data_IF_240934306256
#
_entry.id   IF_240934306256
#
_cell.length_a   1.000
_cell.length_b   1.000
_cell.length_c   1.000
_cell.angle_alpha   90.00
_cell.angle_beta   90.00
_cell.angle_gamma   90.00
#
_symmetry.space_group_name_H-M   'P 1'
#
loop_
_entity.id
_entity.type
_entity.pdbx_description
1 polymer ?
#
# COMPACT_ATOMS: atom_id res chain seq x y z
N UNK A 1 43.67 -11.50 59.01
CA UNK A 1 44.49 -10.49 58.00
C UNK A 1 44.64 -11.07 56.64
N UNK A 2 43.64 -10.04 55.66
CA UNK A 2 43.45 -9.96 54.43
C UNK A 2 43.62 -10.90 53.09
N UNK A 3 42.69 -11.07 52.72
CA UNK A 3 42.46 -11.85 51.64
C UNK A 3 43.37 -11.34 50.45
N UNK A 4 44.13 -11.92 49.85
CA UNK A 4 45.17 -11.57 48.86
C UNK A 4 44.71 -12.45 47.48
N UNK A 5 44.59 -11.87 46.39
CA UNK A 5 44.07 -12.74 44.70
C UNK A 5 42.95 -13.54 45.02
N UNK A 6 42.05 -12.39 44.80
CA UNK A 6 40.65 -12.27 43.88
C UNK A 6 40.55 -11.10 43.39
N UNK A 7 41.60 -10.55 42.12
CA UNK A 7 41.58 -9.32 41.29
C UNK A 7 42.37 -10.00 40.06
N UNK A 8 41.61 -10.79 38.90
CA UNK A 8 41.67 -10.60 38.06
C UNK A 8 40.28 -11.34 37.15
N UNK A 9 39.42 -10.29 37.24
CA UNK A 9 38.02 -10.73 36.69
C UNK A 9 37.13 -9.93 36.61
N UNK A 10 37.62 -8.66 36.41
CA UNK A 10 36.84 -7.59 36.33
C UNK A 10 36.82 -6.66 34.83
N UNK A 11 37.13 -6.93 33.87
CA UNK A 11 38.03 -5.91 32.74
C UNK A 11 37.66 -6.14 31.59
N UNK A 12 36.26 -6.96 31.19
CA UNK A 12 36.04 -7.57 30.26
C UNK A 12 34.52 -7.47 29.82
N UNK A 13 33.82 -6.53 30.56
CA UNK A 13 32.23 -6.49 30.98
C UNK A 13 31.93 -4.85 29.99
N UNK A 14 33.04 -4.29 29.10
CA UNK A 14 32.57 -2.79 28.69
C UNK A 14 32.20 -2.17 27.42
N UNK A 15 32.58 -3.65 26.41
CA UNK A 15 32.41 -3.58 25.33
C UNK A 15 31.53 -3.95 24.10
N UNK A 16 29.76 -3.76 24.66
CA UNK A 16 28.87 -4.57 24.38
C UNK A 16 27.81 -3.31 24.11
N UNK A 17 28.29 -1.77 24.23
CA UNK A 17 27.57 -0.89 23.51
C UNK A 17 27.49 -0.92 22.11
N UNK A 18 26.45 -1.81 21.80
CA UNK A 18 25.70 -1.97 20.51
C UNK A 18 25.16 -0.90 19.78
N UNK A 19 25.85 0.34 20.12
CA UNK A 19 25.33 1.17 19.01
C UNK A 19 23.84 0.80 17.86
N UNK A 20 23.10 1.46 18.25
CA UNK A 20 21.87 1.47 17.09
C UNK A 20 22.67 2.31 15.98
N UNK A 21 22.73 1.59 15.07
CA UNK A 21 23.48 2.74 14.08
C UNK A 21 21.88 4.28 14.14
N UNK A 22 22.69 5.50 13.79
CA UNK A 22 21.81 6.28 13.21
C UNK A 22 20.61 6.49 12.34
N UNK A 23 19.32 6.14 12.55
CA UNK A 23 18.37 6.27 11.74
C UNK A 23 18.67 6.42 10.06
N UNK A 24 18.34 6.24 8.99
CA UNK A 24 17.92 6.65 7.57
C UNK A 24 17.39 7.83 7.38
N UNK A 25 18.13 8.77 7.16
CA UNK A 25 17.37 9.76 6.54
C UNK A 25 15.82 9.48 5.84
N UNK A 26 15.06 9.76 5.93
CA UNK A 26 13.80 9.96 5.25
C UNK A 26 13.63 10.38 4.09
N UNK A 27 13.27 9.92 3.12
CA UNK A 27 13.18 10.81 1.69
C UNK A 27 11.46 10.48 1.01
N UNK A 28 11.31 11.08 -0.09
CA UNK A 28 10.27 11.08 -1.22
C UNK A 28 11.09 10.34 -2.11
N UNK A 29 10.74 9.15 -2.79
CA UNK A 29 11.05 8.80 -4.19
C UNK A 29 10.35 8.25 -5.06
N UNK A 30 9.83 8.30 -6.05
CA UNK A 30 8.28 7.92 -6.55
C UNK A 30 8.75 7.87 -8.06
N UNK A 31 8.55 6.68 -8.28
CA UNK A 31 9.10 6.65 -10.29
C UNK A 31 7.66 7.71 -11.15
N UNK A 32 8.02 8.55 -12.36
CA UNK A 32 7.62 9.34 -12.75
C UNK A 32 6.34 8.54 -13.26
N UNK A 33 6.50 7.43 -14.02
CA UNK A 33 5.60 6.22 -13.93
C UNK A 33 4.22 6.43 -12.86
N UNK A 34 4.57 6.58 -12.03
CA UNK A 34 3.71 6.03 -10.58
C UNK A 34 3.04 7.62 -10.24
N UNK A 35 3.90 8.57 -10.06
CA UNK A 35 3.69 9.36 -9.40
C UNK A 35 2.16 10.47 -9.30
N UNK A 36 1.71 9.82 -10.67
CA UNK A 36 0.37 10.62 -10.74
C UNK A 36 -1.02 9.86 -10.22
N UNK A 37 -0.56 8.44 -9.78
CA UNK A 37 -1.47 7.73 -8.75
C UNK A 37 -1.22 8.41 -7.39
N UNK A 38 -0.11 8.38 -6.86
CA UNK A 38 0.42 9.43 -5.89
C UNK A 38 -0.02 10.37 -5.54
N UNK A 39 -0.05 11.29 -6.14
CA UNK A 39 -0.88 12.87 -6.35
C UNK A 39 -2.57 12.59 -6.42
N UNK A 40 -3.37 11.55 -6.95
CA UNK A 40 -4.46 11.29 -7.05
C UNK A 40 -4.87 11.01 -5.96
N UNK A 41 -4.19 9.72 -5.14
CA UNK A 41 -4.48 9.63 -3.59
C UNK A 41 -4.37 10.64 -2.66
N UNK A 42 -3.24 11.50 -2.72
CA UNK A 42 -3.55 12.61 -1.60
C UNK A 42 -4.55 13.62 -2.03
N UNK A 43 -5.41 14.14 -3.60
CA UNK A 43 -6.01 14.76 -3.71
C UNK A 43 -7.56 14.18 -3.51
N UNK A 44 -7.68 12.57 -3.59
CA UNK A 44 -8.71 12.28 -3.28
C UNK A 44 -9.23 12.04 -1.77
N UNK A 45 -7.94 11.92 -0.95
CA UNK A 45 -7.85 12.07 0.52
C UNK A 45 -8.66 13.23 1.18
N UNK A 46 -7.72 14.21 0.39
CA UNK A 46 -8.10 15.87 0.82
C UNK A 46 -9.63 16.21 0.47
N UNK A 47 -10.00 15.64 -0.19
CA UNK A 47 -11.88 15.51 -0.80
C UNK A 47 -12.89 15.54 0.26
N UNK A 48 -12.25 14.27 1.01
CA UNK A 48 -12.79 13.20 2.35
C UNK A 48 -12.34 13.32 3.52
N UNK A 49 -11.49 15.06 3.64
CA UNK A 49 -11.04 15.44 5.00
C UNK A 49 -9.67 14.96 5.22
N UNK A 50 -8.90 13.83 4.87
CA UNK A 50 -7.87 13.11 4.92
C UNK A 50 -6.58 13.73 4.47
N UNK A 51 -5.83 13.98 5.42
CA UNK A 51 -4.54 14.49 5.28
C UNK A 51 -3.51 13.60 5.34
N UNK A 52 -2.70 13.56 3.75
CA UNK A 52 -1.59 12.72 4.17
C UNK A 52 -0.33 13.17 3.57
N UNK A 53 0.52 13.20 4.29
CA UNK A 53 1.99 13.61 3.87
C UNK A 53 2.80 12.22 3.63
N UNK A 54 3.76 12.65 2.55
CA UNK A 54 4.09 11.88 1.75
C UNK A 54 5.83 11.53 2.06
N UNK A 55 6.52 12.65 2.95
CA UNK A 55 7.83 13.09 2.82
C UNK A 55 9.01 11.77 3.18
N UNK A 56 8.51 10.47 3.73
CA UNK A 56 9.03 8.80 4.01
C UNK A 56 8.69 8.13 2.99
N UNK A 57 8.24 8.47 1.86
CA UNK A 57 7.35 7.41 1.06
C UNK A 57 8.58 7.03 -0.35
N UNK A 58 8.94 5.61 -0.33
CA UNK A 58 9.65 5.26 -1.30
C UNK A 58 8.84 4.22 -2.21
N UNK A 59 8.83 4.37 -3.60
CA UNK A 59 8.18 3.44 -4.28
C UNK A 59 9.58 3.10 -5.00
N UNK A 60 9.25 1.47 -5.51
CA UNK A 60 10.34 0.56 -6.40
C UNK A 60 8.92 -0.02 -7.86
N UNK A 61 9.41 0.04 -8.27
CA UNK A 61 9.16 -0.69 -9.75
C UNK A 61 9.86 -1.77 -9.81
N UNK A 62 9.85 -3.29 -10.00
CA UNK A 62 10.53 -4.43 -9.96
C UNK A 62 10.01 -5.45 -11.03
N UNK A 63 11.08 -6.47 -12.07
CA UNK A 63 10.36 -7.07 -12.33
C UNK A 63 10.17 -8.24 -11.91
N UNK A 64 10.29 -8.41 -10.48
CA UNK A 64 10.02 -9.94 -9.75
C UNK A 64 9.36 -9.21 -8.74
N UNK A 65 7.67 -10.31 -8.60
CA UNK A 65 7.02 -9.93 -7.43
C UNK A 65 7.98 -10.11 -6.04
N UNK A 66 8.02 -9.27 -5.23
CA UNK A 66 8.26 -9.35 -3.30
C UNK A 66 7.78 -10.11 -2.74
N UNK A 67 7.49 -12.20 -2.60
CA UNK A 67 7.04 -12.69 -2.19
C UNK A 67 6.74 -13.66 -3.19
N UNK A 68 6.72 -14.09 -4.21
CA UNK A 68 5.96 -15.27 -5.02
C UNK A 68 5.33 -14.64 -6.42
N UNK A 69 5.17 -15.64 -7.39
CA UNK A 69 4.74 -15.14 -8.54
C UNK A 69 3.32 -14.47 -8.71
N UNK A 70 2.32 -14.39 -7.51
CA UNK A 70 1.28 -13.86 -7.29
C UNK A 70 0.68 -12.64 -6.68
N UNK A 71 1.83 -11.81 -6.18
CA UNK A 71 1.86 -10.50 -5.51
C UNK A 71 2.47 -9.64 -6.79
N UNK A 72 0.97 -8.55 -6.89
CA UNK A 72 1.31 -7.12 -7.58
C UNK A 72 1.92 -6.46 -6.81
N UNK A 73 2.09 -5.58 -5.56
CA UNK A 73 1.93 -5.23 -4.73
C UNK A 73 2.92 -5.10 -3.58
N UNK A 74 3.75 -4.48 -2.44
CA UNK A 74 3.70 -4.41 -1.36
C UNK A 74 4.25 -3.36 -0.59
N UNK A 75 3.69 -3.57 0.31
CA UNK A 75 3.94 -2.59 1.46
C UNK A 75 5.08 -2.86 2.72
N UNK A 76 6.10 -2.25 2.58
CA UNK A 76 6.89 -2.62 3.77
C UNK A 76 7.18 -1.34 5.26
N UNK A 77 5.95 -2.02 6.18
CA UNK A 77 6.10 -1.12 7.20
C UNK A 77 7.66 -0.96 7.56
N UNK A 78 7.65 0.50 8.49
CA UNK A 78 9.22 0.90 9.21
C UNK A 78 8.89 0.26 10.18
N UNK A 79 10.25 0.01 10.91
CA UNK A 79 10.04 -0.46 12.26
C UNK A 79 9.99 0.42 13.30
N UNK A 80 10.12 2.00 13.08
CA UNK A 80 9.29 2.61 13.92
C UNK A 80 8.62 3.84 13.43
N UNK A 81 7.67 4.57 14.20
CA UNK A 81 6.85 5.33 13.61
C UNK A 81 7.39 6.50 12.89
N UNK A 82 6.78 6.91 12.35
CA UNK A 82 7.37 8.22 10.99
C UNK A 82 9.12 7.61 10.13
N UNK A 83 9.37 6.70 10.53
CA UNK A 83 9.94 5.87 9.86
C UNK A 83 10.36 6.01 8.02
N UNK A 84 11.37 5.57 7.02
CA UNK A 84 11.11 5.46 6.01
C UNK A 84 9.62 4.36 5.47
N UNK A 85 9.06 5.15 5.05
CA UNK A 85 7.94 3.60 3.55
C UNK A 85 8.34 3.17 2.58
N UNK A 86 7.86 2.03 2.55
CA UNK A 86 8.26 1.48 1.24
C UNK A 86 7.15 0.61 0.14
N UNK A 87 7.18 0.62 -0.88
CA UNK A 87 6.18 0.52 -1.62
C UNK A 87 6.70 -0.52 -2.93
N UNK A 88 6.77 -2.04 -2.59
CA UNK A 88 6.90 -2.42 -4.40
C UNK A 88 5.85 -2.63 -5.38
N UNK A 89 6.19 -2.28 -6.41
CA UNK A 89 5.28 -2.63 -7.41
C UNK A 89 5.89 -3.52 -8.42
N UNK A 90 4.84 -4.57 -9.05
CA UNK A 90 5.56 -5.33 -9.91
C UNK A 90 5.11 -5.01 -11.55
N UNK A 91 6.61 -4.88 -12.48
CA UNK A 91 6.36 -4.37 -13.78
C UNK A 91 6.27 -5.48 -14.73
N UNK A 92 5.20 -6.24 -14.25
CA UNK A 92 4.38 -7.06 -15.47
C UNK A 92 3.42 -6.96 -16.60
N UNK A 93 3.13 -7.17 -17.34
CA UNK A 93 2.27 -7.03 -17.83
C UNK A 93 0.63 -7.00 -17.23
N UNK A 94 0.76 -8.42 -16.48
CA UNK A 94 -0.34 -8.96 -15.52
C UNK A 94 -0.55 -7.77 -14.41
N UNK A 95 0.25 -6.87 -13.83
CA UNK A 95 0.16 -6.35 -12.47
C UNK A 95 0.31 -4.43 -13.06
N UNK A 96 0.71 -4.54 -14.13
CA UNK A 96 1.14 -3.01 -14.31
C UNK A 96 1.42 -2.44 -15.74
N UNK A 97 1.69 -3.13 -17.06
CA UNK A 97 2.57 -2.65 -18.03
C UNK A 97 0.83 -3.28 -19.17
N UNK A 98 0.34 -4.23 -18.54
CA UNK A 98 -0.92 -4.40 -19.49
C UNK A 98 -1.94 -3.97 -18.74
N UNK A 99 -2.62 -3.64 -17.82
CA UNK A 99 -3.53 -2.66 -17.16
C UNK A 99 -4.13 -1.55 -17.64
N UNK A 100 -5.26 -1.50 -17.53
CA UNK A 100 -5.80 0.25 -17.40
C UNK A 100 -5.16 0.87 -16.28
N UNK A 101 -5.28 2.23 -17.01
CA UNK A 101 -5.18 2.84 -15.96
C UNK A 101 -6.06 2.90 -14.50
N UNK A 102 -7.22 2.46 -14.72
CA UNK A 102 -8.09 2.47 -13.32
C UNK A 102 -7.27 1.28 -12.34
N UNK A 103 -6.92 0.11 -13.06
CA UNK A 103 -6.33 -0.97 -11.98
C UNK A 103 -4.64 0.02 -11.61
N UNK A 104 -4.32 0.36 -12.04
CA UNK A 104 -3.20 1.01 -12.08
C UNK A 104 -3.19 1.90 -10.46
N UNK A 105 -4.29 2.44 -10.58
CA UNK A 105 -4.98 3.65 -9.66
C UNK A 105 -5.49 2.76 -8.14
N UNK A 106 -5.92 1.82 -8.58
CA UNK A 106 -6.70 0.74 -7.82
C UNK A 106 -5.25 -0.02 -6.81
N UNK A 107 -4.20 -0.46 -7.52
CA UNK A 107 -3.34 -1.38 -7.08
C UNK A 107 -2.19 0.10 -6.39
N UNK A 108 -2.10 1.14 -6.59
CA UNK A 108 -1.01 1.83 -5.90
C UNK A 108 -2.40 2.83 -4.71
N UNK A 109 -3.56 2.53 -4.92
CA UNK A 109 -4.15 3.37 -4.04
C UNK A 109 -4.54 1.82 -2.48
N UNK A 110 -4.30 1.10 -2.89
CA UNK A 110 -4.56 -0.45 -2.39
C UNK A 110 -2.82 -0.20 -1.36
N UNK A 111 -2.08 -0.22 -1.89
CA UNK A 111 -0.82 0.09 -1.54
C UNK A 111 -0.63 0.97 -0.24
N UNK A 112 -0.80 2.51 -1.01
CA UNK A 112 -0.78 3.44 0.14
C UNK A 112 -1.89 3.57 1.00
N UNK A 113 -2.78 3.01 1.13
CA UNK A 113 -3.73 2.62 1.88
C UNK A 113 -3.54 1.19 3.09
N UNK A 114 -2.40 0.73 3.02
CA UNK A 114 -1.44 0.10 4.51
C UNK A 114 -1.07 0.90 4.29
N UNK A 115 -0.05 1.99 3.62
CA UNK A 115 0.62 2.52 4.12
C UNK A 115 0.66 3.84 4.80
N UNK A 116 -0.40 4.56 4.81
CA UNK A 116 -1.03 5.75 5.36
C UNK A 116 -2.41 5.99 6.15
N UNK A 117 -3.07 4.58 5.83
CA UNK A 117 -4.70 4.57 6.26
C UNK A 117 -4.35 3.63 7.18
N UNK A 118 -3.51 2.87 7.39
CA UNK A 118 -3.21 1.82 8.51
C UNK A 118 -4.69 0.86 7.74
N UNK A 119 -4.72 0.52 6.41
CA UNK A 119 -5.99 -0.29 6.37
C UNK A 119 -5.27 -1.83 5.80
N UNK A 120 -6.01 -2.79 6.13
CA UNK A 120 -5.96 -4.45 5.92
C UNK A 120 -6.76 -4.77 5.20
N UNK A 121 -6.14 -6.15 4.47
CA UNK A 121 -6.86 -6.74 3.29
C UNK A 121 -8.26 -6.84 4.39
N UNK A 122 -9.17 -6.79 2.89
CA UNK A 122 -10.64 -6.73 3.37
C UNK A 122 -11.64 -7.73 1.95
N UNK A 123 -11.52 -8.83 2.51
CA UNK A 123 -12.26 -10.02 1.38
C UNK A 123 -14.03 -10.14 1.66
N UNK A 124 -14.17 -9.15 2.12
CA UNK A 124 -16.03 -9.96 2.51
C UNK A 124 -16.41 -9.18 1.28
N UNK A 125 -17.84 -9.70 0.78
CA UNK A 125 -18.46 -8.95 -0.43
C UNK A 125 -19.79 -8.20 -0.37
N UNK A 126 -20.20 -7.29 -0.69
CA UNK A 126 -21.50 -7.16 -1.23
C UNK A 126 -22.26 -7.92 -1.64
N UNK A 127 -24.02 -7.58 -1.52
CA UNK A 127 -25.11 -8.71 -1.61
C UNK A 127 -24.74 -8.95 -3.44
N UNK A 128 -24.15 -8.02 -3.88
CA UNK A 128 -24.03 -9.32 -5.45
C UNK A 128 -22.75 -9.55 -5.69
N UNK A 129 -22.08 -10.06 -4.70
CA UNK A 129 -20.93 -10.61 -4.98
C UNK A 129 -19.64 -9.51 -5.66
N UNK A 130 -19.85 -8.62 -5.49
CA UNK A 130 -18.56 -7.35 -5.84
C UNK A 130 -17.37 -7.43 -4.34
N UNK A 131 -16.48 -7.13 -4.73
CA UNK A 131 -15.61 -6.96 -3.58
C UNK A 131 -16.23 -5.49 -2.67
N UNK A 132 -16.29 -5.85 -1.12
CA UNK A 132 -16.63 -4.83 -0.47
C UNK A 132 -15.92 -3.40 -0.06
N UNK A 133 -14.39 -4.10 -0.57
CA UNK A 133 -13.07 -2.94 -0.44
C UNK A 133 -12.42 -2.84 -1.33
N UNK A 134 -11.82 -1.87 -1.22
CA UNK A 134 -10.45 -1.54 -2.45
C UNK A 134 -9.17 -2.44 -2.02
N UNK A 135 -9.32 -2.83 -0.50
CA UNK A 135 -8.52 -3.79 0.05
C UNK A 135 -8.65 -5.15 -0.63
N UNK A 136 -9.40 -5.35 -1.68
CA UNK A 136 -8.99 -6.87 -1.87
C UNK A 136 -8.27 -7.47 -2.37
N UNK A 137 -7.98 -8.89 -1.94
CA UNK A 137 -6.74 -9.44 -2.38
C UNK A 137 -7.04 -10.38 -4.03
N UNK A 138 -8.54 -9.74 -4.52
CA UNK A 138 -8.93 -10.11 -6.03
C UNK A 138 -8.41 -9.23 -6.76
N UNK A 139 -7.78 -9.48 -7.69
CA UNK A 139 -6.80 -8.78 -8.46
C UNK A 139 -7.79 -7.83 -10.09
N UNK A 140 -9.07 -8.75 -10.37
CA UNK A 140 -9.33 -7.63 -11.26
C UNK A 140 -10.13 -6.48 -11.19
N UNK A 141 -9.32 -5.43 -10.55
CA UNK A 141 -9.65 -3.97 -10.22
C UNK A 141 -11.10 -4.15 -9.90
N UNK A 142 -11.50 -3.60 -9.04
CA UNK A 142 -12.91 -3.37 -8.43
C UNK A 142 -13.95 -2.29 -8.87
N UNK A 143 -13.24 -1.09 -9.89
CA UNK A 143 -13.76 -0.39 -10.76
C UNK A 143 -12.80 -0.68 -12.19
N UNK A 144 -12.68 -1.58 -13.08
CA UNK A 144 -11.80 -1.82 -14.13
C UNK A 144 -13.21 -1.66 -15.21
N UNK A 145 -12.74 -0.79 -16.27
CA UNK A 145 -13.45 -0.67 -17.80
C UNK A 145 -13.45 -1.77 -18.59
N UNK A 146 -14.08 -1.90 -18.84
CA UNK A 146 -14.90 -3.17 -20.24
C UNK A 146 -13.48 -3.01 -21.14
N UNK A 147 -13.25 -4.15 -21.48
CA UNK A 147 -11.75 -4.03 -22.63
C UNK A 147 -11.76 -3.97 -23.83
N UNK A 148 -13.61 -4.19 -24.19
CA UNK A 148 -13.96 -3.65 -25.39
C UNK A 148 -15.75 -3.44 -25.14
N UNK A 149 -15.96 -2.04 -24.91
CA UNK A 149 -17.47 -1.63 -24.96
C UNK A 149 -17.88 -0.99 -26.21
N UNK A 150 -18.66 -2.32 -26.60
CA UNK A 150 -19.29 -1.93 -27.99
C UNK A 150 -20.70 -0.93 -27.99
N UNK A 151 -21.24 -1.48 -26.32
CA UNK A 151 -22.48 -0.67 -26.74
C UNK A 151 -22.92 -0.17 -25.57
N UNK A 152 -22.04 0.32 -24.76
CA UNK A 152 -22.09 0.97 -23.65
C UNK A 152 -23.15 -0.06 -22.31
N UNK A 153 -23.48 -0.43 -22.72
CA UNK A 153 -24.55 -1.51 -22.00
C UNK A 153 -24.02 -2.97 -21.11
N UNK A 154 -22.39 -3.17 -21.50
CA UNK A 154 -21.79 -4.14 -21.30
C UNK A 154 -21.52 -4.23 -19.18
N UNK A 155 -22.18 -5.32 -18.89
CA UNK A 155 -21.68 -5.56 -17.31
C UNK A 155 -20.71 -5.58 -16.79
N UNK A 156 -19.73 -5.34 -17.88
CA UNK A 156 -17.75 -5.69 -17.75
C UNK A 156 -17.56 -4.03 -17.07
N UNK A 157 -18.10 -3.21 -17.15
CA UNK A 157 -17.61 -1.90 -16.91
C UNK A 157 -17.78 -1.49 -15.67
N UNK A 158 -17.12 -1.45 -14.94
CA UNK A 158 -17.03 -1.19 -13.12
C UNK A 158 -16.71 0.83 -12.84
N UNK A 159 -16.52 1.37 -14.16
CA UNK A 159 -15.62 2.69 -13.62
C UNK A 159 -16.53 3.49 -13.23
N UNK A 160 -17.70 2.90 -13.12
CA UNK A 160 -19.21 3.78 -11.81
C UNK A 160 -19.00 3.49 -10.58
N UNK A 161 -18.07 2.57 -10.60
CA UNK A 161 -18.55 2.13 -9.00
C UNK A 161 -16.59 2.58 -8.25
N UNK A 162 -16.27 3.45 -8.81
CA UNK A 162 -14.93 4.54 -7.85
C UNK A 162 -14.83 5.36 -7.31
N UNK A 163 -16.21 5.94 -7.18
CA UNK A 163 -16.14 6.87 -5.89
C UNK A 163 -16.96 5.96 -4.30
N UNK A 164 -17.82 4.71 -4.74
CA UNK A 164 -17.74 3.99 -3.55
C UNK A 164 -16.85 3.13 -2.51
N UNK A 165 -15.48 3.02 -3.63
CA UNK A 165 -14.52 2.36 -3.54
C UNK A 165 -13.38 3.18 -2.48
N UNK A 166 -13.36 4.51 -3.28
CA UNK A 166 -12.33 5.43 -2.74
C UNK A 166 -12.95 5.94 -0.97
N UNK A 167 -14.50 6.06 -0.81
CA UNK A 167 -15.40 6.43 -0.12
C UNK A 167 -15.09 5.57 0.62
N UNK A 168 -15.20 4.44 0.69
CA UNK A 168 -14.55 2.95 1.60
C UNK A 168 -13.34 2.92 1.95
N UNK A 169 -12.41 3.49 1.16
CA UNK A 169 -11.13 3.40 1.38
C UNK A 169 -10.84 4.68 2.46
N UNK A 170 -11.18 5.35 2.78
CA UNK A 170 -10.81 6.86 3.36
C UNK A 170 -11.76 6.51 4.32
N UNK A 171 -13.22 5.64 4.07
CA UNK A 171 -13.81 5.76 5.46
C UNK A 171 -14.45 4.28 5.54
N UNK A 172 -13.87 3.25 6.41
CA UNK A 172 -14.55 2.24 6.14
C UNK A 172 -16.09 1.47 6.85
N UNK A 173 -16.66 3.01 7.23
CA UNK A 173 -17.84 3.07 7.67
C UNK A 173 -18.83 2.98 6.27
N UNK A 174 -17.99 3.46 5.48
CA UNK A 174 -19.24 3.18 4.25
C UNK A 174 -20.53 2.09 3.99
N UNK A 175 -21.61 2.34 3.71
CA UNK A 175 -22.74 1.84 3.28
C UNK A 175 -22.70 1.06 2.32
N UNK A 176 -23.64 0.36 2.18
CA UNK A 176 -23.85 -0.51 0.89
C UNK A 176 -24.47 0.07 -0.55
N UNK A 177 -23.96 0.18 -1.64
CA UNK A 177 -23.89 1.29 -2.64
C UNK A 177 -25.34 0.31 -2.98
N UNK A 178 -25.97 1.35 -3.56
CA UNK A 178 -27.36 0.99 -4.52
C UNK A 178 -27.37 0.03 -5.18
N UNK A 179 -26.35 0.29 -6.48
CA UNK A 179 -25.66 -1.04 -7.40
C UNK A 179 -26.13 -2.01 -6.92
N UNK A 180 -25.34 -2.55 -5.72
CA UNK A 180 -24.82 -3.38 -5.01
C UNK A 180 -26.11 -4.29 -4.09
N UNK A 181 -27.11 -3.30 -4.00
CA UNK A 181 -28.29 -4.27 -3.10
C UNK A 181 -29.00 -5.14 -4.10
#
# INVERSE_FOLDING_TARGET
>A
MMIKYLTYLLLLGLAACAGKEPPEPTRYEVPTSVAPYVARFVEEGQKRGVVVTLDNLIVSLQAQPPGGDDVCGAYFKPARPGGQRRITLVESSACWMGTYDQNREALVFHELAHCFLGREHRNDLLPNAAPASLMTTRLNGPYEPCAYPIDNTSDCDRRSRRDYYLDELFNAATGVPAWAR
#
